data_IF_403334144332
#
_entry.id   IF_403334144332
#
_cell.length_a   1.000
_cell.length_b   1.000
_cell.length_c   1.000
_cell.angle_alpha   90.00
_cell.angle_beta   90.00
_cell.angle_gamma   90.00
#
_symmetry.space_group_name_H-M   'P 1'
#
loop_
_entity.id
_entity.type
_entity.pdbx_description
1 polymer ?
#
# COMPACT_ATOMS: atom_id res chain seq x y z
N UNK A 1 0.14 -10.94 5.24
CA UNK A 1 -1.22 -9.39 5.43
C UNK A 1 -0.23 -8.18 4.37
N UNK A 2 -1.21 -7.85 4.05
CA UNK A 2 -0.36 -6.50 3.21
C UNK A 2 -1.10 -4.83 3.38
N UNK A 3 -0.98 -4.52 4.17
CA UNK A 3 -1.40 -2.95 3.91
C UNK A 3 -1.40 -2.37 2.77
N UNK A 4 -2.30 -1.60 3.05
CA UNK A 4 -2.72 -0.41 2.02
C UNK A 4 -3.26 1.23 2.00
N UNK A 5 -3.05 2.13 1.63
CA UNK A 5 -3.78 3.14 1.33
C UNK A 5 -4.07 3.66 0.24
N UNK A 6 -5.76 4.25 0.21
CA UNK A 6 -6.39 4.41 -0.94
C UNK A 6 -7.42 5.25 -1.15
N UNK A 7 -7.60 6.07 -1.99
CA UNK A 7 -8.72 6.72 -1.88
C UNK A 7 -9.91 6.25 -2.69
N UNK A 8 -11.16 6.08 -2.61
CA UNK A 8 -12.28 5.82 -2.94
C UNK A 8 -13.42 6.59 -2.32
N UNK A 9 -14.13 7.05 -3.76
CA UNK A 9 -15.23 8.17 -3.63
C UNK A 9 -15.03 9.26 -3.00
N UNK A 10 -14.04 10.03 -3.11
CA UNK A 10 -13.36 11.36 -1.73
C UNK A 10 -12.94 10.47 -0.45
N UNK A 11 -12.92 9.56 -0.20
CA UNK A 11 -12.69 8.72 1.79
C UNK A 11 -11.37 8.53 1.34
N UNK A 12 -10.53 8.36 2.03
CA UNK A 12 -9.13 7.61 2.55
C UNK A 12 -9.11 6.46 3.11
N UNK A 13 -8.92 5.46 2.81
CA UNK A 13 -9.01 3.95 3.62
C UNK A 13 -7.55 4.06 4.01
N UNK A 14 -7.41 3.47 5.18
CA UNK A 14 -6.23 2.26 5.42
C UNK A 14 -7.00 1.12 5.53
N UNK A 15 -6.44 -0.11 4.46
CA UNK A 15 -6.95 -1.33 4.15
C UNK A 15 -5.91 -2.53 4.48
N UNK A 16 -6.63 -3.14 3.65
CA UNK A 16 -5.64 -4.72 3.62
C UNK A 16 -6.13 -5.10 1.87
N UNK A 17 -4.75 -5.24 1.26
CA UNK A 17 -4.69 -6.36 -0.21
C UNK A 17 -4.87 -7.61 0.18
N UNK A 18 -5.91 -8.27 0.22
CA UNK A 18 -6.08 -9.83 -0.36
C UNK A 18 -6.39 -9.94 -1.48
N UNK A 19 -6.24 -11.55 -2.48
CA UNK A 19 -6.84 -12.34 -3.23
C UNK A 19 -7.01 -11.08 -4.85
N UNK A 20 -6.50 -10.44 -4.47
CA UNK A 20 -6.41 -9.06 -5.71
C UNK A 20 -7.51 -8.28 -5.63
N UNK A 21 -7.96 -7.76 -4.01
CA UNK A 21 -9.05 -6.69 -3.85
C UNK A 21 -8.70 -5.83 -2.60
N UNK A 22 -9.23 -4.88 -2.59
CA UNK A 22 -8.83 -4.09 -1.61
C UNK A 22 -9.59 -3.58 -0.41
N UNK A 23 -9.53 -4.77 0.89
CA UNK A 23 -10.44 -4.23 2.12
C UNK A 23 -10.12 -3.12 2.90
N UNK A 24 -11.25 -2.41 2.91
CA UNK A 24 -11.52 -0.85 3.57
C UNK A 24 -11.86 -1.85 5.24
N UNK A 25 -11.91 -0.32 6.10
CA UNK A 25 -11.67 -0.36 7.60
C UNK A 25 -13.32 -1.12 7.89
N UNK A 26 -14.39 -1.16 7.00
CA UNK A 26 -15.55 -2.13 7.15
C UNK A 26 -15.51 -3.22 6.86
N UNK A 27 -14.60 -3.49 5.89
CA UNK A 27 -14.47 -5.27 5.00
C UNK A 27 -14.75 -5.05 3.93
N UNK A 28 -14.98 -4.02 3.37
CA UNK A 28 -15.67 -3.54 2.24
C UNK A 28 -14.01 -3.84 0.52
N UNK A 29 -15.20 -4.31 -0.08
CA UNK A 29 -14.24 -4.55 -0.98
C UNK A 29 -14.52 -3.63 -2.16
N UNK A 30 -12.44 -3.11 -3.03
CA UNK A 30 -12.74 -2.21 -3.68
C UNK A 30 -11.76 -2.99 -4.86
N UNK A 31 -12.22 -2.71 -5.73
CA UNK A 31 -11.27 -3.06 -6.88
C UNK A 31 -9.97 -2.18 -7.27
N UNK A 32 -8.36 -2.56 -7.34
CA UNK A 32 -7.49 -2.16 -7.65
C UNK A 32 -7.38 -1.00 -8.55
N UNK A 33 -8.32 -1.45 -9.54
CA UNK A 33 -8.30 -0.42 -11.27
C UNK A 33 -9.27 0.72 -10.60
N UNK A 34 -9.98 0.54 -9.39
CA UNK A 34 -11.04 1.79 -9.71
C UNK A 34 -10.93 2.28 -8.05
N UNK A 35 -9.12 2.77 -7.54
CA UNK A 35 -9.32 3.63 -6.53
C UNK A 35 -8.10 4.35 -7.10
N UNK A 36 -7.43 5.32 -6.43
CA UNK A 36 -6.27 5.97 -6.10
C UNK A 36 -5.70 5.64 -5.06
N UNK A 37 -4.24 4.77 -5.77
CA UNK A 37 -3.36 4.30 -5.07
C UNK A 37 -2.93 5.44 -4.27
N UNK A 38 -2.50 5.36 -2.14
CA UNK A 38 -1.73 6.17 -1.64
C UNK A 38 -0.45 5.50 -1.15
N UNK A 39 0.58 6.70 -0.96
CA UNK A 39 1.48 5.84 0.05
C UNK A 39 0.82 4.74 1.59
N UNK A 40 1.86 3.53 1.70
CA UNK A 40 0.64 2.58 2.60
C UNK A 40 0.88 3.39 4.11
N UNK A 41 1.74 4.18 4.58
CA UNK A 41 1.68 4.93 5.26
C UNK A 41 2.07 6.45 5.10
N UNK A 42 2.45 7.33 6.32
CA UNK A 42 3.18 8.31 5.74
C UNK A 42 4.51 8.75 6.73
N UNK A 43 5.71 8.22 5.87
CA UNK A 43 6.65 7.56 5.85
C UNK A 43 7.35 8.97 7.15
N UNK A 44 8.66 8.81 7.70
CA UNK A 44 9.02 9.89 8.48
C UNK A 44 10.52 10.49 8.00
N UNK A 45 11.25 9.56 8.42
CA UNK A 45 12.63 10.30 7.92
C UNK A 45 12.81 8.39 7.44
N UNK A 46 13.58 8.92 6.14
CA UNK A 46 14.29 7.47 5.10
C UNK A 46 15.43 7.31 4.69
N UNK A 47 16.04 6.50 5.58
CA UNK A 47 17.40 6.15 5.20
C UNK A 47 17.75 4.96 4.27
N UNK A 48 18.81 4.92 3.62
CA UNK A 48 19.40 4.31 2.66
C UNK A 48 20.67 3.70 3.19
N UNK A 49 20.65 2.89 2.59
CA UNK A 49 22.32 1.79 2.41
C UNK A 49 22.97 1.71 0.81
N UNK A 50 23.89 2.19 1.00
CA UNK A 50 24.73 2.08 -0.19
C UNK A 50 25.84 0.54 -0.36
N UNK A 51 25.67 0.60 -1.41
CA UNK A 51 26.80 -0.55 -1.94
C UNK A 51 25.89 -2.25 -1.06
N UNK A 52 24.57 -2.51 -1.13
CA UNK A 52 24.38 -3.53 -0.24
C UNK A 52 23.55 -4.88 -1.18
N UNK A 53 24.09 -5.20 -1.89
CA UNK A 53 24.56 -6.33 -2.92
C UNK A 53 25.73 -6.50 -2.97
N UNK A 54 26.23 -8.04 -3.57
CA UNK A 54 27.57 -8.79 -3.89
C UNK A 54 27.74 -8.14 -5.21
N UNK A 55 28.68 -7.64 -5.96
CA UNK A 55 29.41 -7.72 -7.35
C UNK A 55 28.85 -8.78 -8.26
N UNK A 56 28.88 -10.11 -7.39
CA UNK A 56 28.89 -11.59 -8.44
C UNK A 56 28.12 -12.62 -7.09
N UNK A 57 27.80 -13.51 -7.68
CA UNK A 57 26.58 -14.41 -7.33
C UNK A 57 27.44 -15.70 -6.60
#
# INVERSE_FOLDING_TARGET
MKLARFLAKGRVHQGVYREGLLLDEAGEAHDPQGVTWLLPFAPGKVLGVALNYADHA
#
